data_IF_695451708642
#
_entry.id   IF_695451708642
#
_cell.length_a   1.000
_cell.length_b   1.000
_cell.length_c   1.000
_cell.angle_alpha   90.00
_cell.angle_beta   90.00
_cell.angle_gamma   90.00
#
_symmetry.space_group_name_H-M   'P 1'
#
loop_
_entity.id
_entity.type
_entity.pdbx_description
1 polymer ?
#
# COMPACT_ATOMS: atom_id res chain seq x y z
N UNK A 1 23.29 -17.24 -9.43
CA UNK A 1 22.34 -18.45 -9.62
C UNK A 1 21.35 -17.19 -10.33
N UNK A 2 21.22 -17.81 -11.66
CA UNK A 2 20.12 -16.88 -12.21
C UNK A 2 19.02 -16.98 -11.85
N UNK A 3 18.40 -15.44 -11.44
CA UNK A 3 16.73 -15.71 -11.04
C UNK A 3 16.00 -16.19 -11.25
N UNK A 4 15.85 -16.58 -12.58
CA UNK A 4 14.75 -17.54 -13.26
C UNK A 4 14.54 -19.02 -12.89
N UNK A 5 15.41 -19.57 -11.86
CA UNK A 5 15.39 -20.84 -11.78
C UNK A 5 14.87 -20.72 -10.49
N UNK A 6 14.98 -19.61 -9.33
CA UNK A 6 14.26 -19.37 -7.89
C UNK A 6 13.17 -19.29 -8.10
N UNK A 7 12.31 -18.26 -9.15
CA UNK A 7 11.30 -18.09 -9.20
C UNK A 7 10.25 -19.38 -9.54
N UNK A 8 10.40 -19.86 -10.63
CA UNK A 8 9.73 -21.20 -11.15
C UNK A 8 9.38 -22.16 -9.78
N UNK A 9 10.68 -22.27 -8.80
CA UNK A 9 10.44 -23.11 -7.49
C UNK A 9 9.10 -22.67 -6.78
N UNK A 10 9.31 -20.95 -6.67
CA UNK A 10 8.89 -20.71 -5.58
C UNK A 10 7.03 -20.65 -6.65
N UNK A 11 6.92 -20.51 -7.57
CA UNK A 11 5.64 -20.69 -8.33
C UNK A 11 5.27 -22.12 -8.17
N UNK A 12 5.86 -23.57 -7.99
CA UNK A 12 5.59 -24.56 -7.90
C UNK A 12 5.14 -24.93 -6.32
N UNK A 13 5.16 -24.05 -5.96
CA UNK A 13 5.02 -24.56 -4.41
C UNK A 13 3.71 -24.22 -3.78
N UNK A 14 2.98 -25.37 -3.27
CA UNK A 14 1.14 -25.22 -3.11
C UNK A 14 0.38 -24.09 -2.10
N UNK A 15 1.65 -23.34 -0.92
CA UNK A 15 1.46 -22.28 -0.52
C UNK A 15 1.10 -21.11 -1.40
N UNK A 16 1.80 -21.06 -2.73
CA UNK A 16 1.83 -19.94 -3.38
C UNK A 16 0.53 -20.00 -4.38
N UNK A 17 0.32 -21.32 -4.64
CA UNK A 17 -0.88 -21.25 -5.39
C UNK A 17 -2.55 -20.86 -4.42
N UNK A 18 -2.14 -21.22 -3.12
CA UNK A 18 -3.27 -20.52 -2.11
C UNK A 18 -2.86 -18.90 -1.54
N UNK A 19 -2.09 -18.31 -1.73
CA UNK A 19 -1.89 -17.14 -1.79
C UNK A 19 -1.63 -16.16 -2.67
N UNK A 20 -1.71 -17.01 -4.05
CA UNK A 20 -2.60 -16.02 -4.88
C UNK A 20 -4.29 -16.30 -5.38
N UNK A 21 -4.84 -17.38 -5.05
CA UNK A 21 -5.98 -17.51 -4.67
C UNK A 21 -6.77 -16.45 -3.59
N UNK A 22 -5.87 -16.78 -2.39
CA UNK A 22 -6.64 -15.65 -1.67
C UNK A 22 -5.99 -13.81 -2.27
N UNK A 23 -5.50 -13.82 -2.46
CA UNK A 23 -5.12 -12.33 -2.78
C UNK A 23 -5.95 -11.73 -3.91
N UNK A 24 -6.47 -12.61 -5.10
CA UNK A 24 -7.00 -12.61 -6.12
C UNK A 24 -8.14 -12.62 -6.08
N UNK A 25 -8.54 -13.64 -4.92
CA UNK A 25 -10.21 -13.51 -4.22
C UNK A 25 -10.43 -11.92 -3.35
N UNK A 26 -9.42 -11.57 -2.90
CA UNK A 26 -9.51 -10.38 -2.68
C UNK A 26 -9.74 -9.32 -3.88
N UNK A 27 -9.15 -9.38 -4.33
CA UNK A 27 -9.10 -8.17 -5.55
C UNK A 27 -10.10 -8.50 -6.69
N UNK A 28 -10.65 -9.20 -6.75
CA UNK A 28 -11.89 -9.73 -7.47
C UNK A 28 -13.39 -9.15 -6.55
N UNK A 29 -13.16 -9.25 -5.51
CA UNK A 29 -14.31 -8.49 -4.71
C UNK A 29 -14.34 -7.38 -4.56
N UNK A 30 -13.26 -6.51 -4.79
CA UNK A 30 -12.58 -5.42 -4.31
C UNK A 30 -13.10 -4.77 -6.17
N UNK A 31 -12.84 -5.34 -6.90
CA UNK A 31 -13.03 -4.95 -8.17
C UNK A 31 -14.38 -4.95 -8.61
N UNK A 32 -15.73 -5.77 -8.30
CA UNK A 32 -16.63 -6.02 -8.55
C UNK A 32 -17.59 -4.55 -7.48
N UNK A 33 -16.76 -4.40 -6.14
CA UNK A 33 -17.63 -3.31 -5.63
C UNK A 33 -17.63 -2.03 -6.26
N UNK A 34 -15.93 -1.86 -6.93
CA UNK A 34 -15.85 -0.45 -7.80
C UNK A 34 -16.49 -0.88 -9.32
N UNK A 35 -16.95 -1.67 -9.67
CA UNK A 35 -17.42 -2.13 -11.33
C UNK A 35 -18.32 -2.02 -11.20
N UNK A 36 -19.87 -3.00 -10.64
CA UNK A 36 -20.88 -2.39 -10.60
C UNK A 36 -21.39 -1.61 -10.84
N UNK A 37 -21.26 -0.22 -9.41
CA UNK A 37 -21.92 0.93 -9.21
C UNK A 37 -21.49 1.49 -10.71
N UNK A 38 -19.83 1.25 -11.25
CA UNK A 38 -19.38 2.02 -12.52
C UNK A 38 -19.92 1.93 -13.65
N UNK A 39 -20.32 0.63 -13.85
CA UNK A 39 -20.91 0.18 -15.08
C UNK A 39 -22.76 0.65 -14.86
N UNK A 40 -22.99 0.13 -13.59
CA UNK A 40 -24.60 0.78 -13.50
C UNK A 40 -24.94 2.03 -13.49
N UNK A 41 -23.95 3.37 -13.57
CA UNK A 41 -23.72 4.50 -13.79
C UNK A 41 -23.75 4.84 -15.24
N UNK A 42 -22.40 3.78 -16.07
CA UNK A 42 -22.50 3.94 -17.13
C UNK A 42 -23.43 3.31 -18.93
N UNK A 43 -24.71 2.37 -17.59
CA UNK A 43 -25.78 2.35 -18.37
C UNK A 43 -26.82 3.15 -18.25
N UNK A 44 -26.90 4.16 -17.06
CA UNK A 44 -27.76 4.79 -16.69
C UNK A 44 -27.62 6.15 -17.85
N UNK A 45 -26.02 6.41 -17.73
CA UNK A 45 -25.86 7.53 -19.01
C UNK A 45 -25.55 7.19 -20.04
N UNK A 46 -25.90 5.98 -20.41
CA UNK A 46 -26.28 5.73 -21.94
C UNK A 46 -27.37 5.59 -22.73
N UNK A 47 -28.52 4.62 -21.59
CA UNK A 47 -29.31 4.76 -22.42
C UNK A 47 -30.99 5.55 -21.96
N UNK A 48 -30.54 6.16 -20.18
CA UNK A 48 -31.13 7.50 -19.99
C UNK A 48 -30.64 8.61 -19.64
N UNK A 49 -30.06 9.76 -20.29
CA UNK A 49 -29.32 9.81 -20.19
C UNK A 49 -29.91 11.39 -19.45
N UNK A 50 -31.26 11.54 -19.82
CA UNK A 50 -32.23 12.41 -19.14
C UNK A 50 -32.32 12.45 -17.58
N UNK A 51 -32.18 11.21 -16.82
CA UNK A 51 -32.20 11.44 -15.34
C UNK A 51 -30.86 11.38 -14.58
N UNK A 52 -29.83 11.65 -15.10
CA UNK A 52 -28.66 12.28 -14.85
C UNK A 52 -28.35 14.01 -15.55
N UNK A 53 -29.12 14.10 -16.17
CA UNK A 53 -29.14 15.52 -16.16
C UNK A 53 -30.12 16.37 -15.91
N UNK A 54 -30.94 15.96 -15.08
CA UNK A 54 -31.64 16.77 -14.17
C UNK A 54 -31.24 17.74 -13.39
N UNK A 55 -31.44 18.75 -13.67
CA UNK A 55 -30.74 20.22 -12.74
C UNK A 55 -30.84 19.86 -11.33
N UNK A 56 -29.82 19.77 -10.57
CA UNK A 56 -30.41 19.70 -8.96
C UNK A 56 -31.07 20.61 -8.21
N UNK A 57 -31.24 21.47 -8.71
CA UNK A 57 -32.16 22.58 -8.23
C UNK A 57 -32.63 23.31 -9.32
N UNK A 58 -33.86 24.16 -9.12
CA UNK A 58 -34.23 24.99 -10.19
C UNK A 58 -33.86 26.01 -10.80
N UNK A 59 -32.68 26.45 -10.16
CA UNK A 59 -31.31 27.81 -10.67
C UNK A 59 -30.10 27.22 -10.66
N UNK A 60 -29.79 25.54 -10.60
CA UNK A 60 -28.47 25.04 -11.04
C UNK A 60 -28.02 24.59 -11.91
N UNK A 61 -27.15 24.97 -12.37
CA UNK A 61 -26.52 24.63 -14.13
C UNK A 61 -25.78 23.16 -13.39
N UNK A 62 -25.87 22.84 -12.04
CA UNK A 62 -25.08 21.09 -12.01
C UNK A 62 -25.96 20.13 -12.51
N UNK A 63 -25.70 19.49 -13.11
CA UNK A 63 -26.50 18.58 -13.50
C UNK A 63 -26.11 16.90 -12.59
N UNK A 64 -27.42 16.45 -11.99
CA UNK A 64 -27.15 14.99 -10.88
C UNK A 64 -26.16 14.32 -11.09
N UNK A 65 -25.87 13.78 -12.39
CA UNK A 65 -24.76 13.08 -13.14
C UNK A 65 -23.18 13.48 -12.59
N UNK A 66 -23.25 15.06 -12.54
CA UNK A 66 -21.74 15.35 -12.21
C UNK A 66 -21.11 14.82 -10.75
N UNK A 67 -22.13 14.91 -9.54
CA UNK A 67 -21.66 14.68 -8.57
C UNK A 67 -21.38 13.47 -8.18
N UNK A 68 -22.72 12.21 -8.77
CA UNK A 68 -22.66 11.27 -8.47
C UNK A 68 -21.75 10.47 -9.59
N UNK A 69 -20.77 10.85 -10.29
CA UNK A 69 -19.73 10.63 -11.19
C UNK A 69 -18.31 10.57 -10.40
N UNK A 70 -18.12 11.88 -9.81
CA UNK A 70 -17.48 12.45 -8.41
C UNK A 70 -17.55 10.89 -7.27
N UNK A 71 -18.44 11.17 -6.49
CA UNK A 71 -18.29 9.99 -5.69
C UNK A 71 -18.27 8.99 -5.67
N UNK A 72 -18.09 8.37 -7.03
CA UNK A 72 -18.13 7.26 -7.12
C UNK A 72 -16.63 7.21 -7.86
N UNK A 73 -15.93 8.19 -8.66
CA UNK A 73 -14.36 7.87 -8.68
C UNK A 73 -13.71 8.30 -7.53
N UNK A 74 -14.13 9.12 -6.22
CA UNK A 74 -13.59 9.68 -5.59
C UNK A 74 -13.37 8.30 -4.42
N UNK A 75 -14.73 7.50 -4.67
CA UNK A 75 -14.84 6.24 -3.75
C UNK A 75 -14.38 5.03 -4.20
N UNK A 76 -13.99 4.97 -5.33
CA UNK A 76 -13.18 4.40 -6.00
C UNK A 76 -12.06 3.95 -5.82
N UNK A 77 -10.94 5.24 -5.40
CA UNK A 77 -9.58 5.83 -5.20
C UNK A 77 -9.55 5.68 -3.92
N UNK A 78 -10.47 6.05 -3.15
CA UNK A 78 -10.27 5.77 -1.79
C UNK A 78 -10.10 4.37 -1.01
N UNK A 79 -10.79 3.29 -2.01
CA UNK A 79 -10.89 1.70 -1.66
C UNK A 79 -9.77 1.32 -1.63
N UNK A 80 -8.95 1.59 -3.30
CA UNK A 80 -7.51 1.05 -3.43
C UNK A 80 -6.42 1.48 -2.41
N UNK A 81 -6.70 3.51 -2.67
CA UNK A 81 -5.48 3.58 -1.18
C UNK A 81 -5.80 4.04 -0.35
N UNK A 82 -6.65 2.90 0.54
CA UNK A 82 -6.80 2.76 1.96
C UNK A 82 -6.62 1.14 2.35
N UNK A 83 -6.71 0.03 0.87
CA UNK A 83 -5.91 -1.12 1.62
C UNK A 83 -4.65 -0.68 1.03
N UNK A 84 -3.59 -0.19 0.25
CA UNK A 84 -2.46 0.26 0.26
C UNK A 84 -2.06 0.68 1.66
N UNK A 85 -2.68 1.66 2.27
CA UNK A 85 -2.47 2.57 3.50
C UNK A 85 -2.33 1.77 4.57
N UNK A 86 -3.56 0.69 4.31
CA UNK A 86 -3.51 -0.60 5.56
C UNK A 86 -2.07 -1.20 5.37
N UNK A 87 -2.09 -1.87 4.57
CA UNK A 87 -1.03 -2.28 4.30
C UNK A 87 0.41 -1.98 4.51
N UNK A 88 0.78 -0.94 4.21
CA UNK A 88 1.98 -0.06 4.80
C UNK A 88 1.67 0.37 6.48
N UNK A 89 0.76 0.33 6.93
CA UNK A 89 0.21 0.95 8.06
C UNK A 89 0.73 -0.37 9.19
N UNK A 90 0.30 -1.65 8.97
CA UNK A 90 0.20 -3.06 9.68
C UNK A 90 1.89 -3.45 9.41
N UNK A 91 2.51 -3.07 8.33
CA UNK A 91 3.46 -3.22 8.00
C UNK A 91 4.78 -2.37 9.29
N UNK A 92 4.09 -1.05 9.70
CA UNK A 92 4.78 -0.85 10.59
C UNK A 92 4.36 -0.74 12.03
N UNK A 93 3.32 -1.17 12.25
CA UNK A 93 3.18 -1.60 13.84
C UNK A 93 3.10 -3.21 13.85
N UNK A 94 3.94 -3.44 13.58
CA UNK A 94 4.59 -5.22 13.54
C UNK A 94 4.69 -5.25 15.25
N UNK A 95 4.86 -6.51 15.71
CA UNK A 95 4.99 -6.99 16.90
C UNK A 95 5.91 -6.12 17.22
N UNK A 96 6.94 -6.21 16.50
CA UNK A 96 8.87 -6.09 17.13
C UNK A 96 8.41 -4.39 17.40
N UNK A 97 7.73 -3.14 16.58
CA UNK A 97 7.13 -1.82 17.53
C UNK A 97 6.55 -1.74 18.16
N UNK A 98 5.46 -2.80 18.61
CA UNK A 98 4.70 -2.74 20.01
C UNK A 98 5.84 -3.20 21.17
N UNK A 99 6.70 -4.48 21.20
CA UNK A 99 7.89 -4.62 21.74
C UNK A 99 8.90 -3.78 22.00
N UNK A 100 9.61 -2.71 21.09
CA UNK A 100 10.31 -1.66 21.48
C UNK A 100 9.50 -0.66 22.14
N UNK A 101 8.59 -0.07 21.36
CA UNK A 101 7.77 0.87 22.33
C UNK A 101 7.92 0.73 23.67
N UNK A 102 7.55 -0.61 23.86
CA UNK A 102 7.15 -0.95 25.72
C UNK A 102 8.43 -1.41 26.13
N UNK A 103 9.23 -1.71 25.47
CA UNK A 103 10.56 -1.41 26.31
C UNK A 103 11.24 -0.30 26.34
N UNK A 104 11.02 0.39 25.76
CA UNK A 104 11.69 2.04 25.64
C UNK A 104 10.82 2.50 26.87
N UNK A 105 9.57 2.44 27.32
CA UNK A 105 9.07 3.02 27.81
C UNK A 105 9.09 2.88 29.44
N UNK A 106 9.27 0.83 29.22
CA UNK A 106 9.80 0.38 30.64
C UNK A 106 11.17 1.10 30.76
N UNK A 107 12.05 0.84 29.92
CA UNK A 107 13.63 1.17 30.68
C UNK A 107 13.98 3.02 30.79
N UNK A 108 12.95 3.86 30.20
CA UNK A 108 12.93 5.09 30.39
C UNK A 108 12.41 6.16 31.02
N UNK A 109 11.51 5.27 31.89
CA UNK A 109 9.76 5.68 32.28
C UNK A 109 9.03 6.60 31.34
N UNK A 110 7.62 7.11 31.91
CA UNK A 110 6.75 7.33 31.29
C UNK A 110 7.40 8.89 30.77
N UNK A 111 8.29 9.72 30.97
CA UNK A 111 8.50 10.90 30.79
C UNK A 111 8.84 11.18 29.22
N UNK A 112 9.45 9.94 28.97
CA UNK A 112 9.96 9.97 27.65
C UNK A 112 9.17 9.20 26.73
N UNK A 113 7.27 9.37 27.03
CA UNK A 113 6.31 9.35 26.15
C UNK A 113 6.52 9.55 24.87
N UNK A 114 6.93 11.32 24.65
CA UNK A 114 7.61 11.76 23.60
C UNK A 114 8.46 10.77 22.61
N UNK A 115 9.59 9.97 22.67
CA UNK A 115 10.06 9.32 21.58
C UNK A 115 9.14 8.28 21.08
N UNK A 116 7.76 8.12 21.98
CA UNK A 116 6.79 6.88 21.46
C UNK A 116 5.74 7.81 20.05
N UNK A 117 5.66 8.67 20.55
CA UNK A 117 4.22 10.04 19.85
C UNK A 117 5.78 10.41 18.05
N UNK A 118 6.61 10.41 18.38
CA UNK A 118 8.47 10.63 17.57
C UNK A 118 8.18 9.75 16.54
N UNK A 119 8.13 8.01 16.91
CA UNK A 119 7.95 7.28 16.26
C UNK A 119 7.03 7.84 14.96
N UNK A 120 5.50 7.64 15.71
CA UNK A 120 4.58 7.65 14.81
C UNK A 120 4.35 9.13 13.93
N UNK A 121 4.79 10.38 14.62
CA UNK A 121 4.89 11.27 13.27
C UNK A 121 6.36 11.10 12.29
N UNK A 122 7.07 10.14 12.58
CA UNK A 122 8.39 9.96 11.70
C UNK A 122 7.77 8.95 10.91
N UNK A 123 6.34 8.48 10.67
CA UNK A 123 6.22 7.59 9.63
C UNK A 123 5.65 8.18 8.55
N UNK A 124 4.48 9.33 8.54
CA UNK A 124 4.22 10.29 7.43
C UNK A 124 5.35 10.81 6.60
N UNK A 125 6.46 11.38 7.56
CA UNK A 125 7.34 12.74 7.02
C UNK A 125 8.22 11.16 6.25
N UNK A 126 8.81 10.21 6.43
CA UNK A 126 9.78 8.98 6.34
C UNK A 126 8.69 8.92 4.90
N UNK A 127 7.45 8.59 4.19
CA UNK A 127 6.86 8.59 3.34
C UNK A 127 6.90 9.48 2.34
N UNK A 128 6.77 10.45 2.66
CA UNK A 128 6.48 11.39 1.53
C UNK A 128 7.93 11.94 1.45
N UNK A 129 9.62 12.10 2.24
CA UNK A 129 10.35 11.98 1.53
C UNK A 129 11.12 11.24 0.74
N UNK A 130 10.77 9.89 1.18
CA UNK A 130 11.28 8.69 0.14
C UNK A 130 10.94 8.22 -0.79
N UNK A 131 9.28 8.13 -0.76
CA UNK A 131 8.35 7.71 -1.93
C UNK A 131 8.51 8.52 -3.00
N UNK A 132 8.92 9.72 -2.89
CA UNK A 132 8.84 10.60 -4.54
C UNK A 132 10.46 9.63 -4.98
N UNK A 133 11.19 9.95 -4.05
CA UNK A 133 12.65 8.64 -4.82
C UNK A 133 12.64 8.03 -5.41
N UNK A 134 11.86 7.01 -4.73
CA UNK A 134 11.45 5.61 -4.76
C UNK A 134 10.78 5.46 -6.13
N UNK A 135 10.07 5.98 -6.08
CA UNK A 135 9.09 6.42 -7.47
C UNK A 135 9.62 6.55 -8.53
N UNK A 136 10.88 7.50 -8.54
CA UNK A 136 11.61 7.86 -9.43
C UNK A 136 12.60 6.64 -9.96
N UNK A 137 13.24 6.02 -9.43
CA UNK A 137 14.26 4.70 -9.31
C UNK A 137 13.86 3.74 -10.01
N UNK A 138 12.75 3.40 -10.37
CA UNK A 138 11.88 2.06 -10.99
C UNK A 138 12.44 0.78 -10.28
N UNK A 139 13.48 0.57 -10.10
CA UNK A 139 14.24 -0.36 -8.93
C UNK A 139 13.59 -1.53 -7.78
N UNK A 140 13.42 -2.26 -7.75
CA UNK A 140 12.27 -3.07 -7.24
C UNK A 140 12.94 -3.56 -5.27
N UNK A 141 13.92 -3.29 -5.60
CA UNK A 141 14.62 -3.95 -3.51
C UNK A 141 15.09 -2.77 -3.18
N UNK A 142 15.04 -2.46 -1.69
CA UNK A 142 16.04 -1.65 -1.27
C UNK A 142 17.96 -2.20 -1.33
N UNK A 143 17.94 -2.98 -1.47
CA UNK A 143 19.61 -3.30 -2.29
C UNK A 143 19.98 -2.65 -3.49
N UNK A 144 18.70 -2.87 -4.48
CA UNK A 144 19.02 -2.27 -5.89
C UNK A 144 19.04 -0.70 -5.47
N UNK A 145 18.48 -0.35 -4.93
CA UNK A 145 18.65 1.33 -4.98
C UNK A 145 19.49 1.64 -4.51
N UNK A 146 20.26 1.03 -3.25
CA UNK A 146 21.85 1.24 -2.68
C UNK A 146 23.10 1.04 -3.52
N UNK A 147 22.62 0.60 -4.14
CA UNK A 147 23.02 -0.37 -5.86
C UNK A 147 23.51 1.22 -6.23
N UNK A 148 22.71 1.48 -6.49
CA UNK A 148 22.46 2.68 -7.91
C UNK A 148 23.67 3.72 -7.63
N UNK A 149 24.11 3.69 -5.78
CA UNK A 149 25.00 5.15 -5.58
C UNK A 149 26.25 4.50 -4.92
N UNK A 150 25.88 3.16 -4.60
CA UNK A 150 27.85 2.44 -4.47
C UNK A 150 27.93 0.56 -4.63
N UNK A 151 29.37 0.77 -4.78
CA UNK A 151 29.66 -0.54 -5.36
C UNK A 151 28.89 -2.24 -4.85
N UNK A 152 28.85 -2.72 -5.73
CA UNK A 152 27.96 -4.05 -5.99
C UNK A 152 28.36 -4.96 -4.86
N UNK A 153 29.46 -5.73 -4.74
CA UNK A 153 29.92 -6.81 -4.14
C UNK A 153 29.64 -6.27 -2.64
N UNK A 154 30.04 -4.96 -1.83
CA UNK A 154 30.67 -4.71 -0.65
C UNK A 154 28.65 -4.20 -0.40
N UNK A 155 28.12 -4.04 -0.85
CA UNK A 155 26.44 -4.10 -0.52
C UNK A 155 25.64 -5.38 -0.09
N UNK A 156 25.91 -6.05 -1.22
CA UNK A 156 24.92 -7.36 -0.60
C UNK A 156 25.51 -8.66 0.32
N UNK A 157 27.06 -8.16 0.47
CA UNK A 157 27.40 -8.75 1.60
C UNK A 157 26.84 -8.58 2.79
N UNK A 158 26.77 -6.87 2.90
CA UNK A 158 26.61 -6.26 4.30
C UNK A 158 25.35 -7.00 4.46
N UNK A 159 24.22 -6.68 3.35
CA UNK A 159 22.85 -6.90 3.20
C UNK A 159 22.34 -8.09 3.77
N UNK A 160 23.52 -8.81 2.77
CA UNK A 160 23.37 -10.12 3.29
C UNK A 160 23.45 -10.98 4.81
N UNK A 161 24.66 -10.43 5.41
CA UNK A 161 25.10 -10.17 7.03
C UNK A 161 23.81 -10.05 7.59
N UNK A 162 23.40 -8.44 7.55
CA UNK A 162 22.20 -7.94 7.91
C UNK A 162 20.87 -8.72 8.13
N UNK A 163 20.71 -9.22 7.13
CA UNK A 163 19.09 -10.15 7.14
C UNK A 163 19.71 -11.35 8.13
N UNK A 164 20.88 -12.07 7.82
CA UNK A 164 20.85 -13.49 8.76
C UNK A 164 20.88 -12.66 10.16
N UNK A 165 21.86 -11.69 10.43
CA UNK A 165 21.75 -11.10 12.26
C UNK A 165 20.34 -10.63 12.77
N UNK A 166 19.85 -10.38 11.64
CA UNK A 166 18.14 -10.42 12.41
C UNK A 166 17.17 -11.73 12.42
N UNK A 167 17.87 -12.89 11.58
CA UNK A 167 17.00 -13.71 11.70
C UNK A 167 17.58 -14.93 12.72
N UNK A 168 18.69 -14.52 12.80
CA UNK A 168 19.26 -15.15 14.42
C UNK A 168 18.88 -14.89 15.15
N UNK A 169 18.45 -13.51 15.64
CA UNK A 169 18.08 -13.06 16.59
C UNK A 169 16.35 -12.59 16.43
N UNK A 170 15.55 -12.67 15.67
CA UNK A 170 14.11 -13.04 15.87
C UNK A 170 13.60 -14.67 16.39
#
# INVERSE_FOLDING_TARGET
>A
MPQSTIQTRIRQHPKFAETVSKSTRMAILLSFIVLIPYYTFMMITAYRPTILALPISERSIITVGWPVGEVLVIGAWLTTGFHNGMAIAGDYMSAATLLGLISLVYAKGVDNFIYTVSFFVGWPILLFLIAERLRNLGTFTFADIVLYRLDQNRIRTFAAFGSLTVVCFL
#
